data_IF_613867416305
#
_entry.id   IF_613867416305
#
_cell.length_a   1.000
_cell.length_b   1.000
_cell.length_c   1.000
_cell.angle_alpha   90.00
_cell.angle_beta   90.00
_cell.angle_gamma   90.00
#
_symmetry.space_group_name_H-M   'P 1'
#
loop_
_entity.id
_entity.type
_entity.pdbx_description
1 polymer ?
#
# COMPACT_ATOMS: atom_id res chain seq x y z
N UNK A 1 -25.72 4.47 -12.07
CA UNK A 1 -27.02 5.15 -11.50
C UNK A 1 -27.90 4.03 -11.01
N UNK A 2 -28.69 4.08 -9.73
CA UNK A 2 -29.73 3.14 -9.83
C UNK A 2 -31.02 3.94 -9.94
N UNK A 3 -31.88 3.81 -11.03
CA UNK A 3 -33.09 4.58 -10.87
C UNK A 3 -33.97 3.10 -10.78
N UNK A 4 -35.27 3.53 -10.17
CA UNK A 4 -35.76 2.53 -9.85
C UNK A 4 -35.84 0.95 -9.50
N UNK A 5 -34.84 0.85 -9.56
CA UNK A 5 -33.81 -0.86 -9.20
C UNK A 5 -34.86 -1.22 -8.14
N UNK A 6 -35.75 -2.50 -8.05
CA UNK A 6 -36.43 -3.16 -7.44
C UNK A 6 -35.45 -4.53 -7.48
N UNK A 7 -35.63 -4.68 -5.98
CA UNK A 7 -34.61 -5.78 -5.27
C UNK A 7 -35.62 -6.53 -4.28
N UNK A 8 -35.65 -8.05 -4.49
CA UNK A 8 -36.19 -8.68 -3.56
C UNK A 8 -35.63 -8.60 -1.79
N UNK A 9 -36.83 -8.54 -0.63
CA UNK A 9 -36.41 -8.47 0.56
C UNK A 9 -35.44 -9.24 1.32
N UNK A 10 -35.43 -10.75 0.48
CA UNK A 10 -34.30 -11.39 0.46
C UNK A 10 -32.94 -11.21 0.37
N UNK A 11 -32.49 -10.41 -0.33
CA UNK A 11 -31.11 -10.03 -0.52
C UNK A 11 -30.92 -8.87 0.46
N UNK A 12 -31.66 -8.67 1.42
CA UNK A 12 -30.63 -7.76 2.52
C UNK A 12 -30.37 -8.42 3.35
N UNK A 13 -29.36 -8.16 3.38
CA UNK A 13 -28.01 -8.71 3.81
C UNK A 13 -27.93 -7.37 5.92
N UNK A 14 -28.35 -8.62 6.66
CA UNK A 14 -28.20 -8.42 7.70
C UNK A 14 -29.22 -7.06 8.66
N UNK A 15 -30.23 -7.13 7.18
CA UNK A 15 -31.41 -6.43 8.32
C UNK A 15 -31.98 -4.94 7.77
N UNK A 16 -33.04 -4.20 8.08
CA UNK A 16 -33.13 -2.76 8.25
C UNK A 16 -32.35 -2.12 8.92
N UNK A 17 -31.87 -1.08 8.36
CA UNK A 17 -31.33 -0.22 9.31
C UNK A 17 -29.80 -1.07 9.72
N UNK A 18 -29.61 -2.00 9.47
CA UNK A 18 -28.16 -2.39 10.09
C UNK A 18 -26.92 -2.95 9.15
N UNK A 19 -27.24 -1.37 7.74
CA UNK A 19 -25.85 -1.51 6.73
C UNK A 19 -24.59 -1.20 7.44
N UNK A 20 -24.59 -0.43 8.30
CA UNK A 20 -23.25 0.24 8.99
C UNK A 20 -22.84 -1.09 9.76
N UNK A 21 -23.29 -1.91 10.37
CA UNK A 21 -22.72 -2.84 10.99
C UNK A 21 -21.80 -3.81 10.12
N UNK A 22 -22.69 -4.34 9.00
CA UNK A 22 -22.09 -4.97 7.92
C UNK A 22 -21.25 -4.45 7.34
N UNK A 23 -21.13 -3.30 6.71
CA UNK A 23 -20.01 -2.40 5.86
C UNK A 23 -18.78 -2.33 6.87
N UNK A 24 -18.88 -1.75 8.83
CA UNK A 24 -18.02 -1.85 9.22
C UNK A 24 -16.80 -3.72 9.35
N UNK A 25 -18.10 -4.28 9.00
CA UNK A 25 -17.06 -5.77 9.06
C UNK A 25 -16.67 -5.85 7.73
N UNK A 26 -17.22 -5.69 6.70
CA UNK A 26 -16.99 -6.07 5.36
C UNK A 26 -15.08 -5.35 5.46
N UNK A 27 -15.59 -4.02 5.84
CA UNK A 27 -14.09 -3.15 5.60
C UNK A 27 -13.31 -3.83 6.73
N UNK A 28 -13.29 -4.17 7.91
CA UNK A 28 -12.45 -5.14 8.97
C UNK A 28 -11.75 -6.22 8.06
N UNK A 29 -12.70 -7.18 7.00
CA UNK A 29 -11.71 -7.82 6.64
C UNK A 29 -10.93 -7.68 5.34
N UNK A 30 -11.87 -6.57 4.55
CA UNK A 30 -10.94 -6.23 3.64
C UNK A 30 -9.58 -5.41 3.41
N UNK A 31 -9.27 -4.89 5.06
CA UNK A 31 -8.30 -4.16 5.48
C UNK A 31 -7.24 -5.59 5.32
N UNK A 32 -7.67 -6.21 6.40
CA UNK A 32 -6.58 -7.82 6.74
C UNK A 32 -6.54 -8.33 5.77
N UNK A 33 -6.67 -8.33 4.92
CA UNK A 33 -6.94 -9.12 2.82
C UNK A 33 -5.62 -8.23 2.18
N UNK A 34 -6.04 -6.91 2.66
CA UNK A 34 -4.93 -5.39 1.83
C UNK A 34 -3.97 -5.56 2.18
N UNK A 35 -4.04 -5.37 3.60
CA UNK A 35 -2.49 -5.58 4.24
C UNK A 35 -1.50 -6.75 3.86
N UNK A 36 -1.56 -7.34 3.07
CA UNK A 36 -1.05 -8.62 2.78
C UNK A 36 -1.51 -9.54 4.63
N UNK A 37 -2.15 -9.26 5.06
CA UNK A 37 -2.64 -10.36 6.21
C UNK A 37 -3.38 -11.08 6.60
N UNK A 38 -3.67 -11.73 5.20
CA UNK A 38 -5.08 -12.86 4.95
C UNK A 38 -5.33 -13.99 5.92
N UNK A 39 -6.31 -13.64 6.59
CA UNK A 39 -6.66 -14.35 7.67
C UNK A 39 -7.69 -15.24 6.86
N UNK A 40 -7.54 -15.70 5.67
CA UNK A 40 -7.89 -16.78 4.94
C UNK A 40 -7.44 -17.43 4.14
N UNK A 41 -5.64 -17.65 4.32
CA UNK A 41 -4.46 -17.76 3.76
C UNK A 41 -3.89 -17.88 3.01
N UNK A 42 -4.69 -16.89 2.00
CA UNK A 42 -4.07 -16.75 0.65
C UNK A 42 -3.29 -15.20 0.37
N UNK A 43 -2.05 -15.53 0.56
CA UNK A 43 -0.82 -14.90 -0.48
C UNK A 43 0.26 -15.32 0.14
N UNK A 44 0.60 -16.09 -0.88
CA UNK A 44 2.24 -16.17 -0.61
C UNK A 44 3.00 -14.82 -0.42
N UNK A 45 3.66 -15.27 0.57
CA UNK A 45 5.06 -14.32 0.38
C UNK A 45 5.84 -14.63 -0.73
N UNK A 46 5.75 -13.83 -1.63
CA UNK A 46 6.76 -13.68 -2.90
C UNK A 46 7.77 -12.54 -2.17
N UNK A 47 8.68 -13.48 -1.85
CA UNK A 47 10.12 -13.02 -1.76
C UNK A 47 10.73 -12.75 -3.06
N UNK A 48 9.73 -11.97 -4.01
CA UNK A 48 10.82 -11.72 -4.85
C UNK A 48 11.55 -9.96 -4.09
N UNK A 49 12.89 -10.24 -4.45
CA UNK A 49 13.71 -9.06 -4.46
C UNK A 49 13.34 -7.99 -5.19
N UNK A 50 13.16 -6.64 -4.27
CA UNK A 50 12.86 -5.71 -4.89
C UNK A 50 13.97 -5.50 -6.05
N UNK A 51 13.19 -5.06 -7.42
CA UNK A 51 13.97 -4.68 -8.64
C UNK A 51 14.13 -2.78 -8.38
N UNK A 52 13.86 -2.05 -7.32
CA UNK A 52 13.98 -0.65 -7.04
C UNK A 52 15.30 -0.35 -6.94
N UNK A 53 16.09 -0.81 -6.26
CA UNK A 53 17.53 -0.63 -6.69
C UNK A 53 18.40 -0.78 -7.86
N UNK A 54 17.76 -1.53 -8.56
CA UNK A 54 18.30 -2.07 -10.12
C UNK A 54 17.93 -0.73 -10.92
N UNK A 55 16.55 -0.57 -11.04
CA UNK A 55 16.16 0.48 -11.48
C UNK A 55 16.18 1.49 -11.29
N UNK A 56 16.54 2.44 -10.23
CA UNK A 56 17.24 3.46 -9.21
C UNK A 56 18.58 3.71 -9.90
N UNK A 57 19.39 2.98 -9.77
CA UNK A 57 20.74 3.06 -10.23
C UNK A 57 20.88 2.30 -11.49
N UNK A 58 19.85 2.05 -12.67
CA UNK A 58 19.88 2.78 -14.10
C UNK A 58 19.76 3.54 -14.36
N UNK A 59 18.30 4.11 -13.65
CA UNK A 59 18.38 6.13 -14.38
C UNK A 59 19.15 7.01 -13.61
N UNK A 60 19.59 6.70 -12.45
CA UNK A 60 20.64 7.71 -11.18
C UNK A 60 21.57 7.92 -11.77
N UNK A 61 22.17 6.36 -12.55
CA UNK A 61 23.63 6.29 -12.85
C UNK A 61 24.67 5.75 -11.71
N UNK A 62 26.14 5.14 -12.22
CA UNK A 62 26.54 4.84 -11.20
C UNK A 62 27.67 5.54 -11.42
N UNK A 63 27.99 5.86 -10.50
CA UNK A 63 29.92 6.14 -10.32
C UNK A 63 30.67 5.49 -9.31
N UNK A 64 31.57 5.55 -9.41
CA UNK A 64 32.83 4.18 -8.25
C UNK A 64 31.90 3.13 -7.80
N UNK A 65 31.07 2.61 -8.60
CA UNK A 65 30.67 1.12 -8.35
C UNK A 65 29.12 1.48 -7.36
N UNK A 66 28.99 2.85 -7.28
CA UNK A 66 27.65 3.12 -6.36
C UNK A 66 26.41 3.86 -7.39
N UNK A 67 25.78 4.26 -6.68
CA UNK A 67 24.42 5.07 -7.35
C UNK A 67 25.35 6.76 -7.52
N UNK A 68 25.34 7.21 -8.27
CA UNK A 68 26.37 8.78 -8.74
C UNK A 68 25.29 9.82 -7.46
N UNK A 69 24.10 9.88 -7.43
CA UNK A 69 23.43 10.77 -6.58
C UNK A 69 23.26 10.56 -5.05
N UNK A 70 24.17 11.10 -4.43
CA UNK A 70 24.09 10.86 -2.80
C UNK A 70 23.01 10.83 -2.28
N UNK A 71 21.90 11.80 -2.60
CA UNK A 71 20.56 12.37 -2.11
C UNK A 71 19.72 11.01 -2.42
N UNK A 72 19.77 10.38 -3.39
CA UNK A 72 18.94 8.70 -4.21
C UNK A 72 19.30 8.07 -3.25
N UNK A 73 21.24 7.69 -3.03
CA UNK A 73 21.80 6.84 -3.18
C UNK A 73 20.67 6.48 -0.74
N UNK A 74 20.68 7.69 -0.46
CA UNK A 74 20.23 7.82 1.38
C UNK A 74 18.67 7.72 1.26
N UNK A 75 18.23 8.08 0.54
CA UNK A 75 16.54 7.76 -0.08
C UNK A 75 16.61 6.12 -0.24
N UNK A 76 17.38 5.85 -0.97
CA UNK A 76 17.08 4.17 -1.43
C UNK A 76 17.75 3.19 0.17
N UNK A 77 18.92 3.40 0.49
CA UNK A 77 18.76 3.03 1.79
C UNK A 77 17.73 3.04 2.94
N UNK A 78 17.33 4.40 3.31
CA UNK A 78 16.50 4.36 4.31
C UNK A 78 15.06 3.37 3.76
N UNK A 79 14.90 3.62 2.70
CA UNK A 79 13.44 3.08 1.96
C UNK A 79 13.73 1.46 1.94
N UNK A 80 15.26 0.57 1.97
CA UNK A 80 15.23 -0.64 2.01
C UNK A 80 15.24 -0.96 3.71
N UNK A 81 15.56 -0.50 4.27
CA UNK A 81 15.83 -0.12 6.19
C UNK A 81 14.20 -0.24 6.36
N UNK A 82 13.10 0.63 5.51
CA UNK A 82 11.50 0.98 6.05
C UNK A 82 11.48 -0.42 5.09
N UNK A 83 11.17 -1.13 4.40
CA UNK A 83 10.77 -2.08 3.45
C UNK A 83 11.19 -3.59 4.66
N UNK A 84 12.53 -3.70 4.90
CA UNK A 84 13.00 -4.82 5.62
C UNK A 84 11.86 -4.49 7.43
N UNK A 85 11.95 -3.31 7.88
CA UNK A 85 11.10 -3.33 9.20
C UNK A 85 9.53 -3.32 9.20
N UNK A 86 9.26 -2.98 7.77
CA UNK A 86 8.04 -3.33 7.62
C UNK A 86 7.91 -4.87 7.26
N UNK A 87 8.38 -5.54 6.87
CA UNK A 87 8.38 -6.75 6.46
C UNK A 87 8.04 -7.48 8.01
N UNK A 88 9.34 -7.48 8.80
CA UNK A 88 9.33 -7.97 9.60
C UNK A 88 8.38 -8.07 10.98
N UNK A 89 7.51 -6.61 11.41
CA UNK A 89 6.52 -6.29 11.42
C UNK A 89 4.98 -6.66 11.05
N UNK A 90 4.75 -7.11 9.85
CA UNK A 90 4.22 -7.65 9.41
C UNK A 90 4.17 -9.13 9.70
N UNK A 91 5.03 -10.17 9.53
CA UNK A 91 5.28 -11.14 10.18
C UNK A 91 4.91 -11.53 11.76
N UNK A 92 5.94 -10.21 12.20
CA UNK A 92 5.09 -9.88 13.84
C UNK A 92 3.68 -10.30 13.99
N UNK A 93 2.81 -9.63 13.03
CA UNK A 93 1.33 -9.06 13.05
C UNK A 93 0.85 -10.21 12.62
N UNK A 94 1.42 -10.95 12.44
CA UNK A 94 0.50 -12.19 11.62
C UNK A 94 0.23 -13.30 12.58
N UNK A 95 1.72 -13.81 13.24
CA UNK A 95 1.63 -14.54 14.65
C UNK A 95 1.22 -13.92 15.38
N UNK A 96 1.24 -12.46 15.89
CA UNK A 96 0.12 -12.12 16.81
C UNK A 96 -1.67 -12.40 16.72
N UNK A 97 -1.51 -12.60 15.57
CA UNK A 97 -3.33 -12.63 14.77
C UNK A 97 -3.97 -14.42 15.30
N UNK A 98 -2.49 -15.28 15.42
CA UNK A 98 -2.66 -16.46 15.51
C UNK A 98 -2.36 -16.82 17.03
N UNK A 99 -2.59 -16.23 17.95
CA UNK A 99 -2.66 -16.45 19.10
C UNK A 99 -3.29 -15.41 19.96
N UNK A 100 -4.21 -14.67 19.05
CA UNK A 100 -5.17 -13.28 20.53
C UNK A 100 -6.09 -13.03 19.17
N UNK A 101 -7.54 -12.54 19.68
CA UNK A 101 -8.63 -12.05 18.29
C UNK A 101 -7.85 -10.66 17.43
N UNK A 102 -8.58 -10.68 16.36
CA UNK A 102 -8.10 -10.06 15.46
C UNK A 102 -7.91 -8.49 16.35
N UNK A 103 -6.69 -7.98 16.25
CA UNK A 103 -6.57 -6.36 16.65
C UNK A 103 -6.66 -5.72 15.64
N UNK A 104 -6.38 -4.01 15.79
CA UNK A 104 -6.30 -3.41 15.01
C UNK A 104 -5.08 -2.86 14.27
N UNK A 105 -4.08 -4.04 14.25
CA UNK A 105 -2.90 -3.92 14.35
C UNK A 105 -2.76 -4.12 12.38
N UNK A 106 -3.73 -4.91 12.46
CA UNK A 106 -4.18 -4.91 10.79
C UNK A 106 -3.83 -3.46 9.95
N UNK A 107 -4.15 -2.72 10.58
CA UNK A 107 -5.03 -1.28 10.04
C UNK A 107 -3.50 -0.65 9.74
N UNK A 108 -2.77 -0.89 10.65
CA UNK A 108 -0.93 0.11 10.88
C UNK A 108 -0.20 -0.10 10.00
N UNK A 109 -0.11 -1.99 9.65
CA UNK A 109 0.34 -2.93 8.87
C UNK A 109 0.27 -2.30 7.22
N UNK A 110 -1.45 -1.84 6.62
CA UNK A 110 -1.80 -1.60 5.65
C UNK A 110 -1.16 -0.19 5.55
N UNK A 111 -1.36 0.82 6.20
CA UNK A 111 -0.92 2.14 6.18
C UNK A 111 0.25 2.17 5.75
N UNK A 112 1.41 1.48 6.71
CA UNK A 112 2.70 2.03 6.60
C UNK A 112 3.58 1.61 4.98
N UNK A 113 2.73 -0.29 4.44
CA UNK A 113 2.70 -0.74 3.76
C UNK A 113 2.37 0.03 2.30
N UNK A 114 1.43 0.97 2.57
CA UNK A 114 0.75 1.35 1.22
C UNK A 114 1.59 3.21 1.28
N UNK A 115 2.37 3.71 2.36
CA UNK A 115 2.92 4.38 2.45
C UNK A 115 4.21 4.02 1.96
N UNK A 116 4.85 3.05 2.74
CA UNK A 116 6.26 2.89 2.24
C UNK A 116 6.33 2.22 0.20
N UNK A 117 5.22 2.23 -0.33
CA UNK A 117 4.97 1.30 -1.97
C UNK A 117 5.10 3.40 -2.72
N UNK A 118 4.38 4.23 -1.66
CA UNK A 118 4.56 5.41 -2.51
C UNK A 118 5.68 5.85 -2.39
N UNK A 119 6.79 6.11 -1.22
CA UNK A 119 8.27 6.15 -1.11
C UNK A 119 8.79 6.05 -2.04
N UNK A 120 8.73 4.11 -2.41
CA UNK A 120 9.41 4.10 -3.59
C UNK A 120 8.93 4.23 -5.06
N UNK A 121 8.02 4.71 -5.19
CA UNK A 121 7.39 5.42 -6.67
C UNK A 121 8.07 6.49 -6.39
N UNK A 122 7.68 7.79 -5.41
CA UNK A 122 8.70 8.19 -5.21
C UNK A 122 10.06 8.44 -5.77
N UNK A 123 11.00 7.49 -5.18
CA UNK A 123 12.27 7.36 -5.19
C UNK A 123 12.22 7.29 -6.65
N UNK A 124 11.80 6.19 -7.77
CA UNK A 124 11.79 5.98 -9.15
C UNK A 124 11.29 6.87 -9.85
N UNK A 125 10.33 7.96 -9.81
CA UNK A 125 10.15 8.72 -10.22
C UNK A 125 11.23 9.93 -10.64
N UNK A 126 11.78 10.04 -9.18
CA UNK A 126 12.92 10.81 -8.82
C UNK A 126 14.17 10.67 -9.77
N UNK A 127 14.26 9.34 -9.99
CA UNK A 127 15.68 8.68 -10.36
C UNK A 127 15.40 8.77 -11.89
N UNK A 128 14.42 8.72 -12.37
CA UNK A 128 13.72 8.50 -13.60
C UNK A 128 13.95 10.05 -14.14
N UNK A 129 13.65 11.36 -13.60
CA UNK A 129 13.63 13.09 -13.79
C UNK A 129 12.89 12.83 -14.98
N UNK A 130 13.63 13.74 -15.79
CA UNK A 130 12.60 14.09 -17.44
C UNK A 130 11.93 12.97 -17.75
N UNK A 131 12.24 11.69 -18.01
CA UNK A 131 11.87 10.15 -18.36
C UNK A 131 10.13 9.87 -17.65
N UNK A 132 10.44 10.78 -16.14
CA UNK A 132 8.76 10.08 -15.22
C UNK A 132 7.82 11.61 -15.66
N UNK A 133 7.47 12.22 -17.15
CA UNK A 133 7.03 13.08 -17.81
C UNK A 133 6.08 12.63 -18.82
N UNK A 134 6.63 11.57 -19.22
CA UNK A 134 6.18 10.98 -20.56
C UNK A 134 4.80 10.19 -20.13
N UNK A 135 3.49 10.20 -20.67
CA UNK A 135 2.25 9.64 -21.00
C UNK A 135 1.98 8.58 -21.92
N UNK A 136 2.63 8.68 -22.83
CA UNK A 136 2.52 7.41 -23.68
C UNK A 136 3.61 7.22 -24.56
N UNK A 137 4.21 6.09 -25.56
CA UNK A 137 5.22 5.72 -26.25
C UNK A 137 5.49 7.05 -27.08
N UNK A 138 4.71 7.40 -27.87
CA UNK A 138 4.61 7.71 -28.84
C UNK A 138 5.45 9.27 -28.34
N UNK A 139 6.00 9.65 -27.24
CA UNK A 139 6.55 10.94 -26.52
C UNK A 139 8.03 10.46 -26.08
N UNK A 140 8.59 9.48 -26.73
CA UNK A 140 9.62 8.69 -26.62
C UNK A 140 10.13 8.04 -25.78
N UNK A 141 9.27 7.84 -24.62
CA UNK A 141 9.14 6.70 -23.34
C UNK A 141 9.25 5.25 -23.62
N UNK A 142 9.86 4.41 -23.37
CA UNK A 142 9.73 2.95 -23.38
C UNK A 142 8.63 2.80 -22.54
N UNK A 143 7.68 1.74 -23.30
CA UNK A 143 6.49 1.09 -22.37
C UNK A 143 6.69 0.81 -20.91
N UNK A 144 8.06 0.26 -20.44
CA UNK A 144 8.07 0.32 -19.06
C UNK A 144 8.30 1.51 -18.42
N UNK A 145 8.69 2.53 -18.89
CA UNK A 145 8.65 4.04 -18.25
C UNK A 145 7.15 4.44 -17.77
N UNK A 146 6.87 4.32 -19.39
CA UNK A 146 5.23 4.69 -19.36
C UNK A 146 4.21 3.73 -18.26
N UNK A 147 4.03 2.85 -18.25
CA UNK A 147 3.85 1.43 -17.03
C UNK A 147 4.09 1.98 -15.21
N UNK A 148 5.90 2.54 -15.57
CA UNK A 148 5.66 2.76 -13.93
C UNK A 148 5.26 4.04 -13.60
N UNK A 149 4.84 4.83 -14.53
CA UNK A 149 4.36 6.41 -14.19
C UNK A 149 2.69 6.42 -13.74
N UNK A 150 2.34 5.33 -14.65
CA UNK A 150 0.73 4.89 -14.60
C UNK A 150 0.58 4.12 -13.20
N UNK A 151 1.53 3.54 -12.76
CA UNK A 151 1.71 2.65 -11.56
C UNK A 151 1.15 3.55 -10.65
N UNK A 152 2.70 4.74 -10.65
CA UNK A 152 2.90 5.77 -9.66
C UNK A 152 1.42 6.43 -9.21
N UNK A 153 0.70 7.26 -10.28
CA UNK A 153 -0.63 7.89 -10.26
C UNK A 153 -1.42 6.87 -9.56
N UNK A 154 -1.77 5.60 -10.36
CA UNK A 154 -2.68 4.80 -9.74
C UNK A 154 -2.35 4.59 -8.07
N UNK A 155 -1.38 3.93 -7.69
CA UNK A 155 -0.65 4.00 -6.17
C UNK A 155 -1.12 4.79 -5.20
N UNK A 156 -1.75 6.33 -5.80
CA UNK A 156 -1.77 7.43 -5.00
C UNK A 156 -3.38 7.16 -4.51
N UNK A 157 -4.21 6.33 -5.03
CA UNK A 157 -5.05 5.70 -4.19
C UNK A 157 -4.90 4.64 -2.95
N UNK A 158 -4.23 3.95 -3.11
CA UNK A 158 -3.75 3.52 -1.86
C UNK A 158 -3.87 4.06 -0.33
N UNK A 159 -3.70 5.03 -0.48
CA UNK A 159 -4.19 5.99 1.22
C UNK A 159 -5.37 6.72 1.13
N UNK A 160 -6.69 6.40 -0.34
CA UNK A 160 -7.68 6.84 -0.06
C UNK A 160 -8.73 5.70 -0.10
N UNK A 161 -8.28 5.00 -0.88
CA UNK A 161 -9.51 3.63 -0.90
C UNK A 161 -9.28 2.78 -0.09
N UNK A 162 -10.51 2.38 0.46
CA UNK A 162 -10.53 1.43 1.68
C UNK A 162 -10.56 2.17 3.25
N UNK A 163 -10.08 3.44 2.91
CA UNK A 163 -10.23 4.14 4.40
C UNK A 163 -9.23 5.44 3.73
N UNK A 164 -9.24 6.54 4.32
CA UNK A 164 -8.30 7.70 3.78
C UNK A 164 -7.05 7.43 4.71
N UNK A 165 -5.47 7.62 4.77
CA UNK A 165 -4.81 7.67 5.72
C UNK A 165 -5.10 8.33 7.15
N UNK A 166 -5.60 9.63 6.90
CA UNK A 166 -6.81 9.99 8.05
C UNK A 166 -7.21 9.53 9.22
N UNK A 167 -8.30 9.06 8.43
CA UNK A 167 -9.29 8.20 9.31
C UNK A 167 -8.45 6.47 9.50
N UNK A 168 -7.66 6.16 8.79
CA UNK A 168 -6.68 5.31 9.98
C UNK A 168 -5.98 5.53 10.75
N UNK A 169 -5.48 6.57 10.26
CA UNK A 169 -4.52 7.50 11.44
C UNK A 169 -5.33 7.60 13.03
N UNK A 170 -6.52 7.92 13.10
CA UNK A 170 -7.20 8.44 13.68
C UNK A 170 -7.81 6.75 14.64
N UNK A 171 -7.77 5.85 13.98
CA UNK A 171 -7.75 4.45 14.07
C UNK A 171 -6.98 4.05 15.02
N UNK A 172 -5.76 4.10 14.47
CA UNK A 172 -4.22 3.25 15.08
C UNK A 172 -4.69 4.60 16.42
N UNK A 173 -5.04 6.02 16.78
CA UNK A 173 -4.76 6.01 17.72
C UNK A 173 -5.80 5.65 18.65
N UNK A 174 -6.83 5.63 18.06
CA UNK A 174 -7.63 5.52 19.69
C UNK A 174 -7.82 4.05 19.81
N UNK A 175 -7.24 2.91 19.07
CA UNK A 175 -7.60 1.57 18.87
C UNK A 175 -6.08 0.60 18.97
N UNK A 176 -5.07 1.09 18.67
CA UNK A 176 -4.38 0.60 18.81
C UNK A 176 -3.48 1.47 20.11
N UNK A 177 -3.27 2.93 20.28
CA UNK A 177 -2.54 3.24 21.12
C UNK A 177 -3.80 4.01 22.55
N UNK A 178 -4.72 4.03 21.90
CA UNK A 178 -6.04 4.10 23.50
C UNK A 178 -6.15 5.68 23.97
N UNK A 179 -5.96 6.45 22.41
CA UNK A 179 -5.99 8.15 22.79
C UNK A 179 -7.49 8.41 23.11
N UNK A 180 -7.85 9.32 23.71
CA UNK A 180 -8.95 9.97 24.52
C UNK A 180 -9.30 10.14 22.46
N UNK A 181 -11.07 10.47 22.75
CA UNK A 181 -11.51 10.75 21.94
C UNK A 181 -11.14 12.71 21.18
#
# INVERSE_FOLDING_TARGET
>A
MFEDAIVPVTDLIGGVDRGWTVGKRLLQFERSTHAGINISGSQGGRNEESQLPELVAHYAGKADGRIADASIRTWLTRHDMNTHAQRITQRRAIAELQSRAPGFTSSAVKLTNALNIQDGDELLMTAMGNSAYHWDTDSGASEKEVAAVKKWLYQKSLTIAGGTKEVQLNIIAKRVLGLPD
#
